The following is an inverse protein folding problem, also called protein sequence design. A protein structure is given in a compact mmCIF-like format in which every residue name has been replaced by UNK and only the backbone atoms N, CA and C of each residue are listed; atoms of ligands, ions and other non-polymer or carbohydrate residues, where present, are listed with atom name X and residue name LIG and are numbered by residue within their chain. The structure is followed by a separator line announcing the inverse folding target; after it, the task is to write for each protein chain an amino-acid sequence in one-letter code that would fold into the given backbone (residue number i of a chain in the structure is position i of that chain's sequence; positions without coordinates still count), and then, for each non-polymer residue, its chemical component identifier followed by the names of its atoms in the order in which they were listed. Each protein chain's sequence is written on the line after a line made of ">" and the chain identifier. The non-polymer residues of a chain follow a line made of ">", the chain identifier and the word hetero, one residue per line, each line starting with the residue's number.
data_IF_803559315949
#
_entry.id   IF_803559315949
#
_cell.length_a   1.000
_cell.length_b   1.000
_cell.length_c   1.000
_cell.angle_alpha   90.00
_cell.angle_beta   90.00
_cell.angle_gamma   90.00
#
_symmetry.space_group_name_H-M   'P 1'
#
loop_
_entity.id
_entity.type
_entity.pdbx_description
1 polymer ?
#
# COMPACT_ATOMS: atom_id res chain seq x y z
N UNK A 1 19.59 4.05 41.19
CA UNK A 1 17.94 3.46 40.96
C UNK A 1 17.30 5.12 40.05
N UNK A 2 17.73 6.33 40.38
CA UNK A 2 17.74 7.56 39.68
C UNK A 2 17.81 7.74 38.18
N UNK A 3 18.83 7.05 37.74
CA UNK A 3 19.03 6.98 35.95
C UNK A 3 18.31 5.80 35.11
N UNK A 4 17.76 4.72 36.13
CA UNK A 4 17.02 4.01 34.96
C UNK A 4 15.54 4.85 35.07
N UNK A 5 14.60 5.04 35.96
CA UNK A 5 13.85 6.18 35.97
C UNK A 5 13.75 7.30 34.51
N UNK A 6 14.92 7.99 34.22
CA UNK A 6 15.05 8.72 33.29
C UNK A 6 15.09 8.12 32.28
N UNK A 7 15.67 6.83 31.99
CA UNK A 7 15.61 6.08 31.06
C UNK A 7 14.16 5.18 30.42
N UNK A 8 13.44 5.16 31.47
CA UNK A 8 12.03 4.49 31.06
C UNK A 8 11.51 5.39 31.11
N UNK A 9 11.41 6.86 31.15
CA UNK A 9 10.45 7.63 30.92
C UNK A 9 10.76 8.30 29.46
N UNK A 10 11.96 8.70 28.81
CA UNK A 10 12.29 8.73 27.61
C UNK A 10 11.89 7.47 26.88
N UNK A 11 12.16 6.01 26.77
CA UNK A 11 11.06 5.10 25.95
C UNK A 11 9.63 5.23 25.91
N UNK A 12 8.69 6.07 27.26
CA UNK A 12 7.62 5.63 26.68
C UNK A 12 7.59 7.41 26.02
N UNK A 13 7.37 8.12 26.30
CA UNK A 13 7.57 9.03 24.70
C UNK A 13 7.87 9.20 23.65
N UNK A 14 9.01 8.13 23.45
CA UNK A 14 9.14 8.08 21.62
C UNK A 14 8.07 7.30 21.10
N UNK A 15 6.92 6.77 21.42
CA UNK A 15 5.86 6.38 20.98
C UNK A 15 4.63 7.28 20.66
N UNK A 16 4.79 8.39 21.40
CA UNK A 16 3.88 9.27 20.97
C UNK A 16 3.94 10.61 19.82
N UNK A 17 4.65 9.95 18.94
CA UNK A 17 4.94 10.40 17.97
C UNK A 17 4.36 10.27 16.45
N UNK A 18 3.66 8.90 16.13
CA UNK A 18 3.24 8.55 15.45
C UNK A 18 1.62 9.11 14.62
N UNK A 19 1.30 9.73 16.10
CA UNK A 19 -0.38 10.17 15.40
C UNK A 19 -0.15 11.18 14.43
N UNK A 20 1.16 12.21 14.37
CA UNK A 20 0.98 12.92 13.36
C UNK A 20 0.80 13.11 11.97
N UNK A 21 0.93 11.73 11.39
CA UNK A 21 0.54 11.39 10.10
C UNK A 21 -0.11 10.54 9.38
N UNK A 22 -1.59 10.62 10.76
CA UNK A 22 -2.14 10.03 10.23
C UNK A 22 -3.63 10.96 9.85
N UNK A 23 -3.93 10.50 8.30
CA UNK A 23 -5.14 10.65 7.46
C UNK A 23 -5.84 11.76 8.28
N UNK A 24 -6.89 11.30 9.26
CA UNK A 24 -7.82 11.33 10.39
C UNK A 24 -7.35 12.81 11.05
N UNK A 25 -6.02 12.56 11.61
CA UNK A 25 -5.81 13.77 12.45
C UNK A 25 -5.56 15.21 11.57
N UNK A 26 -5.00 14.58 10.26
CA UNK A 26 -4.44 15.56 9.32
C UNK A 26 -5.74 16.33 8.67
N UNK A 27 -6.44 16.38 8.37
CA UNK A 27 -7.99 16.46 7.97
C UNK A 27 -8.70 17.31 8.63
N UNK A 28 -8.74 16.74 10.20
CA UNK A 28 -8.96 17.80 11.22
C UNK A 28 -8.15 18.96 11.19
N UNK A 29 -7.18 19.27 11.10
CA UNK A 29 -6.05 19.99 11.00
C UNK A 29 -5.90 20.92 9.95
N UNK A 30 -6.41 20.37 8.81
CA UNK A 30 -6.12 21.04 7.73
C UNK A 30 -7.51 20.56 6.92
N UNK A 31 -8.74 21.49 6.96
CA UNK A 31 -9.73 21.07 6.72
C UNK A 31 -10.20 21.53 5.02
N UNK A 32 -9.28 22.14 4.46
CA UNK A 32 -9.01 22.37 2.66
C UNK A 32 -8.62 21.06 1.91
N UNK A 33 -8.01 20.39 2.98
CA UNK A 33 -7.46 19.12 2.58
C UNK A 33 -7.95 17.85 2.92
N UNK A 34 -9.23 18.05 3.58
CA UNK A 34 -10.70 16.87 4.13
C UNK A 34 -11.25 16.74 2.88
N UNK A 35 -11.18 15.17 2.80
CA UNK A 35 -11.99 14.71 1.50
C UNK A 35 -13.48 14.43 1.88
N UNK A 36 -14.06 14.61 0.99
CA UNK A 36 -15.99 14.18 0.98
C UNK A 36 -15.57 12.85 1.46
N UNK A 37 -16.49 12.23 2.24
CA UNK A 37 -16.71 11.25 2.60
C UNK A 37 -16.85 10.06 1.41
N UNK A 38 -17.17 10.31 -0.04
CA UNK A 38 -17.08 9.36 -0.99
C UNK A 38 -16.08 9.25 -1.79
N UNK A 39 -15.03 10.44 -1.73
CA UNK A 39 -13.58 10.51 -2.07
C UNK A 39 -12.89 9.80 -1.18
N UNK A 40 -12.99 9.57 -0.06
CA UNK A 40 -11.96 8.98 0.86
C UNK A 40 -11.98 7.32 0.87
N UNK A 41 -13.62 7.25 0.47
CA UNK A 41 -14.20 5.42 0.33
C UNK A 41 -13.66 5.20 -1.14
N UNK A 42 -13.50 5.83 -1.92
CA UNK A 42 -12.92 5.45 -3.16
C UNK A 42 -11.36 5.29 -3.09
N UNK A 43 -10.70 6.57 -2.25
CA UNK A 43 -9.26 6.50 -2.03
C UNK A 43 -9.09 5.09 -1.07
N UNK A 44 -9.43 4.66 -0.06
CA UNK A 44 -9.55 3.05 0.71
C UNK A 44 -9.80 2.06 -0.42
N UNK A 45 -10.75 1.97 -1.14
CA UNK A 45 -10.38 0.80 -1.80
C UNK A 45 -9.40 0.95 -3.29
N UNK A 46 -9.01 2.29 -3.80
CA UNK A 46 -7.91 2.28 -4.53
C UNK A 46 -6.49 1.58 -3.93
N UNK A 47 -6.63 2.05 -2.43
CA UNK A 47 -5.45 1.67 -1.28
C UNK A 47 -6.04 0.17 -1.60
N UNK A 48 -7.05 -0.67 -1.03
CA UNK A 48 -7.01 -1.91 -1.15
C UNK A 48 -6.74 -2.67 -2.52
N UNK A 49 -6.44 -2.48 -3.74
CA UNK A 49 -6.23 -2.28 -5.28
C UNK A 49 -5.00 -2.23 -5.15
N UNK A 50 -3.83 -1.58 -4.62
CA UNK A 50 -2.88 -1.22 -4.24
C UNK A 50 -1.87 -2.59 -3.67
N UNK A 51 -2.61 -2.67 -2.57
CA UNK A 51 -2.30 -4.12 -1.69
C UNK A 51 -2.27 -5.54 -2.50
N UNK A 52 -3.46 -5.47 -3.13
CA UNK A 52 -4.01 -7.01 -4.21
C UNK A 52 -2.78 -6.98 -4.99
N UNK A 53 -2.20 -5.38 -5.68
CA UNK A 53 -1.46 -5.82 -6.63
C UNK A 53 -0.20 -6.26 -5.93
N UNK A 54 0.44 -5.77 -4.86
CA UNK A 54 1.53 -6.27 -4.27
C UNK A 54 1.30 -7.54 -3.86
N UNK A 55 0.41 -8.31 -3.28
CA UNK A 55 0.24 -9.82 -3.49
C UNK A 55 0.68 -10.39 -4.56
N UNK A 56 -0.22 -9.86 -6.01
CA UNK A 56 0.65 -10.94 -6.84
C UNK A 56 1.81 -10.31 -7.45
N UNK A 57 2.64 -9.63 -6.92
CA UNK A 57 4.12 -9.59 -7.19
C UNK A 57 4.78 -10.54 -6.50
N UNK A 58 4.29 -10.37 -5.65
CA UNK A 58 5.47 -11.21 -4.34
C UNK A 58 5.43 -12.86 -4.00
N UNK A 59 3.90 -13.42 -4.96
CA UNK A 59 3.95 -14.92 -4.70
C UNK A 59 4.40 -16.26 -5.33
N UNK A 60 5.90 -15.59 -4.99
CA UNK A 60 6.92 -16.77 -4.78
C UNK A 60 8.23 -16.25 -5.40
N UNK A 61 9.10 -15.85 -4.28
CA UNK A 61 10.31 -15.40 -4.22
C UNK A 61 11.43 -16.40 -4.23
N UNK A 62 10.98 -17.51 -4.26
CA UNK A 62 12.01 -19.11 -4.03
C UNK A 62 12.46 -19.45 -5.00
N UNK A 63 11.85 -19.04 -6.17
CA UNK A 63 11.55 -19.23 -7.69
C UNK A 63 11.73 -18.12 -8.71
N UNK A 64 12.87 -17.97 -9.29
CA UNK A 64 12.53 -16.97 -10.72
C UNK A 64 10.42 -17.30 -11.21
N UNK A 65 10.05 -16.22 -10.95
CA UNK A 65 8.77 -15.79 -11.32
C UNK A 65 9.11 -14.61 -12.80
N UNK A 66 8.85 -15.46 -14.15
CA UNK A 66 8.88 -13.96 -14.96
C UNK A 66 7.53 -13.24 -14.82
N UNK A 67 6.28 -13.69 -14.30
CA UNK A 67 5.32 -12.25 -14.36
C UNK A 67 5.74 -11.54 -12.89
N UNK A 68 6.06 -11.62 -12.02
CA UNK A 68 6.59 -10.77 -11.08
C UNK A 68 7.66 -9.41 -11.51
N UNK A 69 8.60 -10.41 -11.76
CA UNK A 69 9.53 -9.56 -12.52
C UNK A 69 9.06 -8.22 -13.92
N UNK A 70 8.13 -9.08 -15.12
CA UNK A 70 7.46 -8.09 -15.69
C UNK A 70 6.47 -7.10 -15.01
N UNK A 71 5.94 -7.37 -14.05
CA UNK A 71 5.02 -6.58 -13.16
C UNK A 71 5.62 -5.44 -12.02
N UNK A 72 6.77 -5.61 -12.10
CA UNK A 72 7.27 -4.25 -11.30
C UNK A 72 7.54 -3.04 -12.15
N UNK A 73 8.23 -3.41 -13.72
CA UNK A 73 8.34 -2.10 -14.20
C UNK A 73 6.91 -2.15 -14.85
N UNK A 74 6.00 -2.63 -15.22
CA UNK A 74 4.55 -2.53 -16.23
C UNK A 74 3.87 -1.90 -15.10
N UNK A 75 3.95 -2.14 -13.78
CA UNK A 75 2.98 -1.66 -13.07
C UNK A 75 2.83 -0.55 -12.87
N UNK A 76 4.37 -0.05 -12.61
CA UNK A 76 4.57 1.60 -12.70
C UNK A 76 3.97 2.21 -13.73
N UNK A 77 4.30 1.59 -15.28
CA UNK A 77 3.65 2.47 -16.27
C UNK A 77 2.45 2.40 -16.56
N UNK A 78 1.75 1.41 -16.17
CA UNK A 78 0.27 1.20 -16.02
C UNK A 78 -0.65 2.54 -15.25
N UNK A 79 0.30 2.09 -13.44
CA UNK A 79 -0.36 3.41 -12.49
C UNK A 79 -0.55 4.53 -13.07
N UNK A 80 0.41 5.36 -13.99
CA UNK A 80 0.62 6.50 -14.78
C UNK A 80 -0.27 6.66 -15.53
N UNK A 81 -1.26 5.84 -16.00
CA UNK A 81 -2.59 5.58 -16.61
C UNK A 81 -3.68 5.50 -16.68
N UNK A 82 -3.59 4.46 -15.68
CA UNK A 82 -5.25 3.49 -14.60
C UNK A 82 -4.92 3.40 -13.71
N UNK A 83 -6.36 3.82 -12.95
CA UNK A 83 -6.88 3.42 -11.31
C UNK A 83 -5.94 2.37 -11.40
N UNK A 84 -5.55 2.14 -9.53
CA UNK A 84 -5.31 1.30 -8.50
C UNK A 84 -6.11 -0.69 -8.79
N UNK A 85 -7.14 -0.03 -9.15
CA UNK A 85 -8.20 -1.10 -9.48
C UNK A 85 -8.32 -1.72 -10.72
N UNK A 86 -8.39 -1.13 -11.45
CA UNK A 86 -7.74 -1.10 -13.02
C UNK A 86 -6.58 -2.22 -13.86
N UNK A 87 -5.32 -1.36 -12.72
CA UNK A 87 -4.31 -2.13 -12.89
C UNK A 87 -4.46 -3.52 -12.57
N UNK A 88 -5.01 -3.41 -11.19
CA UNK A 88 -5.06 -5.07 -10.26
C UNK A 88 -5.88 -6.34 -11.48
N UNK A 89 -7.26 -5.71 -11.92
CA UNK A 89 -7.95 -6.73 -12.62
C UNK A 89 -6.70 -7.03 -14.10
N UNK A 90 -6.37 -6.14 -14.58
CA UNK A 90 -5.14 -6.14 -15.97
C UNK A 90 -4.03 -7.37 -14.88
N UNK A 91 -3.57 -7.45 -13.86
CA UNK A 91 -2.81 -8.10 -13.72
C UNK A 91 -3.26 -9.67 -12.94
N UNK A 92 -4.73 -9.43 -12.70
CA UNK A 92 -5.13 -10.96 -12.24
C UNK A 92 -5.53 -11.81 -13.71
N UNK A 93 -5.87 -11.10 -14.89
CA UNK A 93 -6.69 -11.44 -15.71
C UNK A 93 -4.91 -11.82 -16.84
N UNK A 94 -3.89 -10.89 -16.76
CA UNK A 94 -2.95 -11.59 -17.37
C UNK A 94 -2.11 -12.94 -16.45
N UNK A 95 -2.01 -13.13 -15.16
CA UNK A 95 -1.86 -14.18 -14.17
C UNK A 95 -2.53 -15.47 -14.67
N UNK A 96 -3.44 -15.42 -14.87
CA UNK A 96 -4.27 -16.86 -15.07
C UNK A 96 -4.14 -16.67 -16.45
N UNK A 97 -4.07 -16.13 -17.63
CA UNK A 97 -3.53 -16.41 -18.35
C UNK A 97 -2.37 -17.20 -19.05
N UNK A 98 -1.05 -16.54 -18.33
CA UNK A 98 -0.32 -16.78 -18.16
C UNK A 98 0.22 -18.61 -17.65
N UNK A 99 -0.60 -18.56 -16.54
CA UNK A 99 -0.86 -20.01 -16.04
C UNK A 99 -1.62 -21.02 -16.66
N UNK A 100 -2.11 -20.65 -17.57
CA UNK A 100 -2.59 -21.65 -18.75
C UNK A 100 -1.87 -21.65 -19.21
N UNK A 101 -1.22 -21.34 -19.92
CA UNK A 101 -0.20 -21.42 -21.32
C UNK A 101 0.99 -22.66 -20.39
N UNK A 102 1.37 -22.41 -19.17
CA UNK A 102 2.24 -23.21 -18.79
C UNK A 102 2.04 -24.85 -18.10
N UNK A 103 0.65 -25.15 -18.49
CA UNK A 103 0.45 -26.34 -18.14
C UNK A 103 0.13 -27.51 -19.53
#
# INVERSE_FOLDING_TARGET
>A
MRTYLIALFLLVTSTAMADDYNYQMISKRFTSAALSQSALEAAKMQGECLVGIKELNFRNQTQFDPVAEWSNYRTAALLEKYSPCEVLVMLEVAQVRLKAHLR
#
